data_IF_653933303924
#
_entry.id   IF_653933303924
#
_cell.length_a   1.000
_cell.length_b   1.000
_cell.length_c   1.000
_cell.angle_alpha   90.00
_cell.angle_beta   90.00
_cell.angle_gamma   90.00
#
_symmetry.space_group_name_H-M   'P 1'
#
loop_
_entity.id
_entity.type
_entity.pdbx_description
1 polymer ?
#
# COMPACT_ATOMS: atom_id res chain seq x y z
N UNK A 1 -8.09 12.62 40.47
CA UNK A 1 -7.19 11.58 40.25
C UNK A 1 -7.84 11.29 38.39
N UNK A 2 -6.98 11.15 37.80
CA UNK A 2 -6.88 11.54 35.85
C UNK A 2 -8.36 10.92 35.41
N UNK A 3 -8.45 12.62 34.75
CA UNK A 3 -9.29 11.95 32.68
C UNK A 3 -7.99 11.35 32.29
N UNK A 4 -7.93 10.29 31.81
CA UNK A 4 -7.31 9.57 31.09
C UNK A 4 -7.70 10.26 29.38
N UNK A 5 -7.13 11.13 29.33
CA UNK A 5 -6.93 11.90 27.34
C UNK A 5 -6.38 10.40 26.54
N UNK A 6 -7.24 10.09 26.45
CA UNK A 6 -7.39 9.05 24.66
C UNK A 6 -6.96 10.29 24.02
N UNK A 7 -6.14 9.76 23.18
CA UNK A 7 -5.11 10.96 22.46
C UNK A 7 -6.31 10.50 20.98
N UNK A 8 -7.91 11.27 21.03
CA UNK A 8 -8.16 11.19 20.24
C UNK A 8 -7.51 12.18 18.64
N UNK A 9 -6.75 11.66 18.19
CA UNK A 9 -6.85 12.14 16.66
C UNK A 9 -7.87 12.66 16.48
N UNK A 10 -8.07 13.95 15.60
CA UNK A 10 -8.88 14.77 15.14
C UNK A 10 -9.09 14.43 14.06
N UNK A 11 -10.13 12.57 13.45
CA UNK A 11 -9.80 12.47 12.84
C UNK A 11 -11.19 13.22 11.68
N UNK A 12 -10.69 14.67 11.05
CA UNK A 12 -11.37 14.65 10.81
C UNK A 12 -11.69 14.04 8.94
N UNK A 13 -13.10 13.27 8.46
CA UNK A 13 -13.18 12.87 8.12
C UNK A 13 -13.44 13.45 6.45
N UNK A 14 -12.37 13.43 5.86
CA UNK A 14 -12.67 14.34 5.01
C UNK A 14 -12.57 13.73 3.61
N UNK A 15 -12.15 14.12 2.08
CA UNK A 15 -12.02 13.34 0.67
C UNK A 15 -10.77 14.07 0.12
N UNK A 16 -10.49 13.01 -0.43
CA UNK A 16 -9.24 13.15 -1.34
C UNK A 16 -10.07 13.10 -2.76
N UNK A 17 -9.22 13.79 -3.53
CA UNK A 17 -9.59 13.81 -5.33
C UNK A 17 -8.12 13.36 -5.86
N UNK A 18 -9.54 11.41 -6.66
CA UNK A 18 -8.17 10.54 -7.20
C UNK A 18 -8.69 11.11 -8.57
N UNK A 19 -7.39 11.33 -9.81
CA UNK A 19 -7.62 11.76 -10.97
C UNK A 19 -7.00 10.90 -11.61
N UNK A 20 -8.08 10.24 -12.69
CA UNK A 20 -7.85 8.95 -13.97
C UNK A 20 -7.45 9.45 -15.02
N UNK A 21 -6.33 9.25 -15.33
CA UNK A 21 -5.93 9.94 -17.06
C UNK A 21 -6.11 8.96 -17.91
N UNK A 22 -6.59 9.23 -19.31
CA UNK A 22 -6.35 8.16 -20.92
C UNK A 22 -6.50 6.84 -20.26
N UNK A 23 -6.11 6.02 -19.81
CA UNK A 23 -7.27 4.25 -20.42
C UNK A 23 -7.30 4.02 -18.65
N UNK A 24 -7.08 5.01 -17.53
CA UNK A 24 -7.81 4.74 -16.45
C UNK A 24 -8.90 5.03 -16.28
N UNK A 25 -9.23 6.27 -16.66
CA UNK A 25 -10.59 6.92 -17.13
C UNK A 25 -11.48 6.14 -17.94
N UNK A 26 -11.18 5.84 -18.99
CA UNK A 26 -12.12 4.51 -19.86
C UNK A 26 -12.35 3.54 -18.95
N UNK A 27 -11.52 2.89 -18.32
CA UNK A 27 -11.05 1.55 -17.36
C UNK A 27 -12.34 2.02 -16.46
N UNK A 28 -12.12 3.05 -15.92
CA UNK A 28 -13.26 3.62 -14.87
C UNK A 28 -14.82 4.11 -15.48
N UNK A 29 -14.89 3.99 -16.35
CA UNK A 29 -16.17 3.80 -16.93
C UNK A 29 -16.40 5.90 -17.48
N UNK A 30 -15.34 6.22 -17.87
CA UNK A 30 -14.97 7.33 -18.83
C UNK A 30 -15.06 8.53 -17.54
N UNK A 31 -14.92 7.92 -15.89
CA UNK A 31 -14.63 8.89 -14.68
C UNK A 31 -13.22 9.02 -14.86
N UNK A 32 -12.75 10.42 -15.23
CA UNK A 32 -11.42 11.25 -15.47
C UNK A 32 -11.38 11.54 -13.99
N UNK A 33 -12.01 11.78 -12.97
CA UNK A 33 -12.05 12.27 -11.32
C UNK A 33 -13.41 11.45 -10.14
N UNK A 34 -12.66 10.86 -9.26
CA UNK A 34 -13.22 10.51 -8.30
C UNK A 34 -13.01 10.67 -6.94
N UNK A 35 -14.21 10.98 -6.05
CA UNK A 35 -13.47 11.73 -4.72
C UNK A 35 -13.94 10.22 -3.49
N UNK A 36 -12.70 10.17 -3.24
CA UNK A 36 -12.71 8.95 -2.14
C UNK A 36 -12.58 9.80 -0.34
N UNK A 37 -12.51 8.78 0.24
CA UNK A 37 -13.21 9.29 2.05
C UNK A 37 -11.40 9.14 2.36
N UNK A 38 -10.91 10.52 3.34
CA UNK A 38 -9.58 10.35 3.95
C UNK A 38 -9.64 10.07 5.16
N UNK A 39 -9.07 9.77 6.11
CA UNK A 39 -7.70 9.82 5.74
C UNK A 39 -7.41 8.29 5.16
N UNK A 40 -6.95 7.59 4.38
CA UNK A 40 -6.35 6.98 3.81
C UNK A 40 -4.73 6.23 3.26
N UNK A 41 -4.21 5.29 2.96
CA UNK A 41 -3.19 4.94 2.24
C UNK A 41 -3.05 4.98 0.90
N UNK A 42 -1.94 5.21 -0.02
CA UNK A 42 -1.97 4.81 -1.07
C UNK A 42 -2.35 3.38 -1.19
N UNK A 43 -2.09 2.66 -0.96
CA UNK A 43 -2.37 0.98 -0.87
C UNK A 43 -4.25 0.76 -0.41
N UNK A 44 -4.52 2.13 0.58
CA UNK A 44 -5.91 1.60 0.39
C UNK A 44 -7.09 2.24 -0.58
N UNK A 45 -6.32 3.59 -1.26
CA UNK A 45 -6.89 3.45 -2.59
C UNK A 45 -6.82 2.10 -3.72
N UNK A 46 -5.77 1.85 -4.08
CA UNK A 46 -5.51 0.74 -5.00
C UNK A 46 -6.34 -0.15 -4.60
N UNK A 47 -6.57 -1.03 -2.97
CA UNK A 47 -7.46 -1.63 -3.15
C UNK A 47 -9.41 -0.86 -2.93
N UNK A 48 -9.25 -0.17 -2.87
CA UNK A 48 -10.82 0.56 -2.96
C UNK A 48 -10.65 0.74 -4.57
N UNK A 49 -10.07 1.02 -5.61
CA UNK A 49 -10.29 0.93 -7.09
C UNK A 49 -10.56 -0.28 -7.18
N UNK A 50 -9.47 -1.42 -7.00
CA UNK A 50 -9.70 -2.71 -7.31
C UNK A 50 -11.09 -3.61 -7.10
N UNK A 51 -11.41 -2.96 -5.98
CA UNK A 51 -12.91 -3.84 -5.74
C UNK A 51 -13.55 -3.18 -6.24
N UNK A 52 -13.62 -1.30 -6.99
CA UNK A 52 -14.58 -1.22 -7.65
C UNK A 52 -14.89 -1.48 -8.84
N UNK A 53 -13.48 -1.77 -9.29
CA UNK A 53 -13.26 -1.91 -10.57
C UNK A 53 -11.86 -3.04 -11.11
N UNK A 54 -12.79 -4.15 -10.75
CA UNK A 54 -11.99 -5.60 -11.03
C UNK A 54 -11.12 -5.75 -12.10
N UNK A 55 -9.74 -5.63 -11.81
CA UNK A 55 -8.59 -6.24 -13.04
C UNK A 55 -8.02 -4.53 -12.70
N UNK A 56 -8.47 -3.69 -12.33
CA UNK A 56 -7.91 -1.95 -12.73
C UNK A 56 -6.65 -2.16 -12.15
N UNK A 57 -6.23 -2.79 -10.84
CA UNK A 57 -4.42 -2.87 -10.51
C UNK A 57 -4.47 -3.49 -11.08
N UNK A 58 -4.33 -4.63 -11.91
CA UNK A 58 -3.25 -5.23 -12.68
C UNK A 58 -3.12 -4.95 -13.99
N UNK A 59 -4.05 -4.76 -14.66
CA UNK A 59 -4.47 -3.52 -15.94
C UNK A 59 -3.36 -2.71 -16.24
N UNK A 60 -3.88 -1.82 -15.23
CA UNK A 60 -3.46 -0.40 -15.22
C UNK A 60 -2.72 0.24 -14.17
N UNK A 61 -2.93 -0.32 -12.78
CA UNK A 61 -1.98 0.41 -12.11
C UNK A 61 -0.61 0.02 -11.68
N UNK A 62 -0.35 -1.48 -11.97
CA UNK A 62 0.76 -1.87 -12.21
C UNK A 62 1.69 -1.34 -13.09
N UNK A 63 1.76 -0.56 -14.16
CA UNK A 63 2.62 0.42 -15.13
C UNK A 63 1.99 1.54 -15.13
N UNK A 64 1.55 2.18 -13.84
CA UNK A 64 1.25 3.11 -14.21
C UNK A 64 2.16 4.28 -13.07
N UNK A 65 2.13 5.32 -13.30
CA UNK A 65 2.93 6.59 -12.55
C UNK A 65 1.81 6.95 -11.76
N UNK A 66 2.32 7.26 -10.46
CA UNK A 66 1.15 7.67 -9.32
C UNK A 66 1.91 8.92 -8.80
N UNK A 67 1.09 9.93 -8.75
CA UNK A 67 1.70 11.44 -8.23
C UNK A 67 0.28 11.42 -7.13
N UNK A 68 1.23 12.51 -5.81
CA UNK A 68 0.43 13.11 -4.74
C UNK A 68 0.95 14.03 -4.83
N UNK A 69 -0.38 15.27 -4.73
CA UNK A 69 0.13 16.47 -4.84
C UNK A 69 0.96 16.74 -5.71
N UNK A 70 1.03 16.59 -7.46
CA UNK A 70 1.92 16.34 -8.06
C UNK A 70 3.48 16.10 -7.85
N UNK A 71 3.57 15.49 -7.05
CA UNK A 71 4.81 14.67 -6.76
C UNK A 71 4.74 13.10 -7.21
N UNK A 72 5.53 12.48 -7.41
CA UNK A 72 6.01 11.29 -8.09
C UNK A 72 6.36 10.73 -7.07
N UNK A 73 5.43 9.42 -7.09
CA UNK A 73 5.62 8.38 -5.82
C UNK A 73 5.75 7.66 -6.43
N UNK A 74 7.62 6.99 -6.11
CA UNK A 74 7.63 5.53 -6.83
C UNK A 74 7.20 4.96 -5.83
N UNK A 75 6.83 3.35 -6.36
CA UNK A 75 5.96 2.30 -5.35
C UNK A 75 6.61 1.11 -6.09
N UNK A 76 6.63 -0.17 -5.57
CA UNK A 76 6.59 -1.27 -6.20
C UNK A 76 5.67 -2.14 -6.02
N UNK A 77 4.90 -1.99 -7.60
CA UNK A 77 3.56 -2.95 -8.07
C UNK A 77 3.33 -4.54 -7.26
N UNK A 78 4.35 -4.99 -7.52
CA UNK A 78 5.01 -6.18 -6.60
C UNK A 78 4.49 -6.46 -5.26
N UNK A 79 4.47 -5.38 -4.43
CA UNK A 79 4.02 -5.77 -3.38
C UNK A 79 2.45 -5.51 -2.91
N UNK A 80 1.93 -5.07 -4.48
CA UNK A 80 0.25 -4.74 -3.90
C UNK A 80 -0.07 -6.05 -4.29
N UNK A 81 0.71 -6.75 -5.35
CA UNK A 81 -0.10 -7.92 -5.67
C UNK A 81 -0.31 -9.50 -4.49
N UNK A 82 1.29 -9.34 -4.27
CA UNK A 82 1.64 -10.13 -2.84
C UNK A 82 0.58 -10.15 -1.81
N UNK A 83 -0.18 -9.04 -1.43
CA UNK A 83 -0.72 -8.48 -0.90
C UNK A 83 -2.36 -8.90 -1.28
N UNK A 84 -2.40 -8.73 -2.08
CA UNK A 84 -4.16 -9.06 -3.09
C UNK A 84 -4.17 -10.62 -3.41
N UNK A 85 -3.10 -11.06 -3.36
CA UNK A 85 -3.40 -12.84 -4.02
C UNK A 85 -3.03 -13.34 -2.60
N UNK A 86 -2.29 -13.22 -1.50
CA UNK A 86 -2.06 -13.65 0.14
C UNK A 86 -2.97 -14.13 0.90
N UNK A 87 -3.90 -12.95 0.40
CA UNK A 87 -5.23 -13.10 1.99
C UNK A 87 -6.09 -14.31 1.74
N UNK A 88 -5.43 -15.77 1.49
CA UNK A 88 -5.73 -17.03 1.73
C UNK A 88 -4.42 -17.99 1.70
N UNK A 89 -3.25 -17.37 2.32
CA UNK A 89 -2.27 -18.42 3.00
C UNK A 89 -2.18 -18.50 4.15
N UNK A 90 -2.91 -18.57 5.63
CA UNK A 90 -2.67 -19.39 6.57
C UNK A 90 -1.91 -18.55 8.06
N UNK A 91 -2.99 -17.74 8.31
CA UNK A 91 -2.53 -17.74 9.49
C UNK A 91 -2.28 -19.50 10.41
N UNK A 92 -1.47 -19.98 10.28
CA UNK A 92 -1.57 -21.06 11.45
C UNK A 92 -0.70 -20.68 12.07
N UNK A 93 -0.63 -20.46 13.51
CA UNK A 93 0.58 -19.94 14.71
C UNK A 93 0.94 -21.64 15.05
N UNK A 94 1.65 -22.37 14.47
CA UNK A 94 2.03 -23.27 14.99
C UNK A 94 3.13 -22.97 16.24
N UNK A 95 2.41 -22.86 17.37
CA UNK A 95 2.53 -23.07 18.48
C UNK A 95 3.78 -24.73 18.66
N UNK A 96 4.67 -24.50 18.41
CA UNK A 96 5.50 -25.64 19.03
C UNK A 96 6.21 -25.26 20.29
N UNK A 97 5.67 -25.56 21.29
CA UNK A 97 6.77 -25.83 22.70
C UNK A 97 6.73 -27.07 22.80
N UNK A 98 7.96 -28.05 22.51
CA UNK A 98 8.16 -29.14 22.78
C UNK A 98 9.85 -28.77 23.46
N UNK A 99 10.61 -29.11 25.01
CA UNK A 99 11.28 -28.54 25.39
C UNK A 99 12.58 -29.98 24.32
N UNK A 100 13.90 -29.64 25.17
CA UNK A 100 15.06 -30.70 24.87
C UNK A 100 16.68 -30.18 25.13
N UNK A 101 16.86 -30.01 25.47
CA UNK A 101 18.05 -30.21 26.02
C UNK A 101 19.61 -29.65 25.41
N UNK A 102 20.46 -28.62 25.59
CA UNK A 102 21.97 -28.27 26.05
C UNK A 102 22.86 -29.05 24.87
N UNK A 103 23.70 -28.60 24.58
CA UNK A 103 25.23 -28.29 24.03
C UNK A 103 25.92 -26.75 23.92
N UNK A 104 27.00 -27.36 24.21
CA UNK A 104 27.87 -25.98 23.98
C UNK A 104 28.99 -25.82 22.99
N UNK A 105 29.30 -24.63 23.17
CA UNK A 105 30.79 -23.93 22.70
C UNK A 105 30.53 -23.66 21.27
N UNK A 106 31.85 -22.67 21.00
CA UNK A 106 32.07 -22.16 19.71
C UNK A 106 31.79 -20.52 19.51
N UNK A 107 32.89 -19.99 19.99
CA UNK A 107 33.32 -18.82 19.49
C UNK A 107 33.69 -18.58 17.71
N UNK A 108 33.28 -17.86 17.50
CA UNK A 108 33.68 -16.72 15.74
C UNK A 108 33.22 -15.96 15.14
N UNK A 109 33.28 -14.66 15.52
CA UNK A 109 33.59 -13.55 14.57
C UNK A 109 33.07 -13.96 13.42
N UNK A 110 32.04 -13.45 12.43
CA UNK A 110 31.95 -12.60 10.94
C UNK A 110 30.36 -12.78 10.69
N UNK A 111 30.91 -11.32 9.69
CA UNK A 111 29.77 -11.31 8.64
C UNK A 111 28.39 -10.63 9.01
N UNK A 112 29.02 -8.85 9.14
CA UNK A 112 28.30 -7.65 8.91
C UNK A 112 27.17 -8.51 7.49
N UNK A 113 25.66 -8.61 8.11
CA UNK A 113 24.59 -8.43 7.33
C UNK A 113 23.59 -7.40 8.20
N UNK A 114 23.85 -6.55 7.46
CA UNK A 114 22.57 -5.03 7.80
C UNK A 114 21.72 -6.25 7.09
N UNK A 115 20.53 -6.37 7.62
CA UNK A 115 19.31 -6.68 7.16
C UNK A 115 18.96 -5.56 6.22
N UNK A 116 18.99 -5.31 4.98
CA UNK A 116 18.40 -4.96 4.13
C UNK A 116 17.15 -5.19 4.18
N UNK A 117 16.34 -4.31 5.30
CA UNK A 117 14.75 -4.34 4.95
C UNK A 117 14.83 -3.36 3.54
N UNK A 118 15.24 -4.62 2.55
CA UNK A 118 14.12 -4.10 1.03
C UNK A 118 12.51 -3.60 1.49
N UNK A 119 12.90 -2.43 1.70
CA UNK A 119 11.50 -1.70 2.24
C UNK A 119 10.33 -1.89 1.67
N UNK A 120 9.54 -3.07 1.80
CA UNK A 120 8.51 -3.53 1.30
C UNK A 120 7.18 -2.55 0.53
N UNK A 121 7.41 -1.70 0.07
CA UNK A 121 5.99 -0.88 -0.16
C UNK A 121 6.16 0.37 0.54
N UNK A 122 7.78 1.16 0.28
CA UNK A 122 7.83 2.60 0.78
C UNK A 122 6.68 3.58 0.23
N UNK A 123 6.30 3.07 -1.06
CA UNK A 123 5.65 4.25 -1.73
C UNK A 123 4.19 4.31 -1.32
N UNK A 124 3.72 2.69 -0.85
CA UNK A 124 2.24 2.41 -0.41
C UNK A 124 1.88 2.81 0.22
N UNK A 125 2.61 2.49 1.62
CA UNK A 125 2.05 3.30 3.02
C UNK A 125 2.13 4.88 3.09
N UNK A 126 1.93 5.48 2.23
CA UNK A 126 2.22 6.99 1.67
C UNK A 126 0.77 7.32 2.27
N UNK A 127 0.30 8.38 3.45
CA UNK A 127 -0.59 8.52 4.37
C UNK A 127 -1.27 10.16 2.62
N UNK A 128 -2.11 9.55 2.32
CA UNK A 128 -3.07 10.38 1.74
C UNK A 128 -4.07 11.41 2.73
N UNK A 129 -4.46 12.55 2.72
CA UNK A 129 -4.52 13.20 3.30
C UNK A 129 -6.33 14.17 3.32
N UNK A 130 -7.33 14.58 3.86
CA UNK A 130 -7.99 15.38 2.87
C UNK A 130 -7.78 16.37 2.17
N UNK A 131 -8.34 16.92 1.09
CA UNK A 131 -7.68 17.62 0.42
C UNK A 131 -6.80 17.40 -0.76
N UNK A 132 -5.92 16.34 -0.22
CA UNK A 132 -4.73 15.98 -1.29
C UNK A 132 -5.08 15.87 -2.77
N UNK A 133 -4.61 15.56 -4.16
CA UNK A 133 -4.81 15.32 -5.43
C UNK A 133 -3.93 13.72 -5.78
N UNK A 134 -4.39 12.73 -6.40
CA UNK A 134 -3.73 11.40 -6.46
C UNK A 134 -4.18 11.29 -7.94
N UNK A 135 -3.18 11.17 -8.36
CA UNK A 135 -2.93 11.34 -9.92
C UNK A 135 -2.66 9.59 -10.63
N UNK A 136 -3.22 9.18 -11.10
CA UNK A 136 -2.92 7.66 -11.89
C UNK A 136 -2.75 7.73 -13.40
N UNK A 137 -1.56 7.89 -13.54
CA UNK A 137 -0.72 7.99 -15.33
C UNK A 137 -0.34 7.14 -15.69
N UNK A 138 -1.22 6.32 -16.42
CA UNK A 138 -1.07 5.39 -17.47
C UNK A 138 0.13 5.29 -18.35
N UNK A 139 0.93 4.55 -18.65
CA UNK A 139 1.51 4.67 -19.65
C UNK A 139 0.94 4.93 -20.88
N UNK A 140 1.25 6.11 -22.04
CA UNK A 140 0.95 6.38 -23.05
C UNK A 140 1.08 5.18 -23.80
N UNK A 141 0.22 4.35 -24.43
CA UNK A 141 0.40 3.83 -25.69
C UNK A 141 0.33 4.56 -26.94
N UNK A 142 1.72 5.06 -27.47
CA UNK A 142 1.67 5.09 -28.39
C UNK A 142 0.78 5.16 -29.85
N UNK A 143 -0.33 5.38 -29.53
CA UNK A 143 -1.36 4.50 -30.87
C UNK A 143 -0.83 5.08 -32.00
#
# INVERSE_FOLDING_TARGET
MSASVSASASASTGTFTLLLFASASTFAGDQETLTLPAPTTLRGVFRTLESRFPGMTKQILRSSAVTVNLEYVDFDPDGLVEFELGRDVGRDENRESVGGEQAKGGDKSRGRGESESTSEGEGLDMLIREGDEVGIIPPVSSG
#
